data_IF_268940007513
#
_entry.id   IF_268940007513
#
_cell.length_a   1.000
_cell.length_b   1.000
_cell.length_c   1.000
_cell.angle_alpha   90.00
_cell.angle_beta   90.00
_cell.angle_gamma   90.00
#
_symmetry.space_group_name_H-M   'P 1'
#
loop_
_entity.id
_entity.type
_entity.pdbx_description
1 polymer ?
#
# COMPACT_ATOMS: atom_id res chain seq x y z
N UNK A 1 -14.89 -6.46 48.49
CA UNK A 1 -15.73 -6.18 47.35
C UNK A 1 -15.29 -5.58 45.98
N UNK A 2 -14.58 -5.53 46.10
CA UNK A 2 -13.56 -5.12 45.20
C UNK A 2 -12.26 -6.14 43.93
N UNK A 3 -12.14 -7.03 44.46
CA UNK A 3 -11.25 -7.94 43.58
C UNK A 3 -11.69 -9.22 42.03
N UNK A 4 -13.36 -9.08 42.45
CA UNK A 4 -14.10 -10.25 41.65
C UNK A 4 -14.15 -9.41 40.51
N UNK A 5 -14.38 -8.11 40.35
CA UNK A 5 -15.07 -7.32 38.97
C UNK A 5 -13.50 -7.15 38.16
N UNK A 6 -12.55 -7.29 38.79
CA UNK A 6 -11.28 -6.93 38.09
C UNK A 6 -10.79 -7.78 36.72
N UNK A 7 -11.20 -9.02 37.67
CA UNK A 7 -10.64 -10.27 37.03
C UNK A 7 -12.16 -10.78 35.69
N UNK A 8 -13.50 -9.79 35.87
CA UNK A 8 -14.50 -10.33 35.19
C UNK A 8 -14.11 -9.44 33.99
N UNK A 9 -13.90 -8.30 34.37
CA UNK A 9 -13.42 -7.54 32.93
C UNK A 9 -12.20 -7.71 32.48
N UNK A 10 -10.94 -8.39 33.28
CA UNK A 10 -9.99 -8.94 32.14
C UNK A 10 -10.29 -9.87 31.41
N UNK A 11 -11.74 -11.14 31.63
CA UNK A 11 -11.68 -12.35 31.15
C UNK A 11 -12.70 -11.79 29.93
N UNK A 12 -13.62 -10.64 30.42
CA UNK A 12 -14.61 -10.30 29.14
C UNK A 12 -13.68 -9.56 27.87
N UNK A 13 -12.75 -8.59 28.53
CA UNK A 13 -11.68 -8.30 27.58
C UNK A 13 -11.03 -9.15 26.78
N UNK A 14 -10.84 -10.50 27.81
CA UNK A 14 -9.92 -11.36 26.54
C UNK A 14 -11.20 -12.37 25.86
N UNK A 15 -11.85 -12.61 25.85
CA UNK A 15 -13.23 -12.82 25.07
C UNK A 15 -13.33 -12.27 24.19
N UNK A 16 -13.92 -10.99 24.07
CA UNK A 16 -13.65 -9.76 23.10
C UNK A 16 -12.52 -10.07 22.08
N UNK A 17 -11.35 -10.03 22.78
CA UNK A 17 -10.14 -10.22 22.14
C UNK A 17 -9.69 -11.81 21.32
N UNK A 18 -10.93 -12.47 21.80
CA UNK A 18 -10.64 -13.82 20.88
C UNK A 18 -11.81 -13.73 19.96
N UNK A 19 -12.59 -12.96 20.09
CA UNK A 19 -13.64 -12.98 19.16
C UNK A 19 -13.40 -11.61 17.93
N UNK A 20 -12.41 -11.12 17.95
CA UNK A 20 -11.65 -10.07 17.56
C UNK A 20 -10.30 -10.90 16.04
N UNK A 21 -10.52 -12.18 16.19
CA UNK A 21 -10.32 -12.78 15.21
C UNK A 21 -11.06 -13.09 14.17
N UNK A 22 -10.29 -12.57 12.67
CA UNK A 22 -11.02 -12.65 11.00
C UNK A 22 -11.57 -14.28 11.46
N UNK A 23 -12.85 -13.91 11.10
CA UNK A 23 -13.63 -15.19 10.69
C UNK A 23 -12.81 -16.12 9.54
N UNK A 24 -12.89 -17.57 9.45
CA UNK A 24 -12.60 -17.85 8.47
C UNK A 24 -12.78 -18.00 6.57
N UNK A 25 -13.78 -17.10 6.98
CA UNK A 25 -14.51 -15.70 5.71
C UNK A 25 -13.78 -14.90 5.50
N UNK A 26 -12.99 -14.15 6.31
CA UNK A 26 -12.15 -12.76 6.40
C UNK A 26 -10.82 -13.87 5.81
N UNK A 27 -10.41 -13.74 4.48
CA UNK A 27 -8.84 -14.55 4.31
C UNK A 27 -8.49 -12.88 3.86
N UNK A 28 -8.51 -11.84 4.45
CA UNK A 28 -8.10 -10.49 3.78
C UNK A 28 -8.26 -9.20 4.31
N UNK A 29 -7.71 -9.22 5.69
CA UNK A 29 -7.39 -8.01 6.71
C UNK A 29 -6.63 -6.95 5.87
N UNK A 30 -6.33 -6.55 4.98
CA UNK A 30 -5.39 -5.82 4.10
C UNK A 30 -5.90 -5.85 2.68
N UNK A 31 -5.39 -4.38 2.09
CA UNK A 31 -5.40 -4.25 0.79
C UNK A 31 -5.31 -4.69 -0.35
N UNK A 32 -3.92 -5.41 -0.18
CA UNK A 32 -3.17 -6.15 -1.16
C UNK A 32 -4.33 -7.41 -1.73
N UNK A 33 -5.24 -8.10 -0.89
CA UNK A 33 -5.54 -9.37 -1.55
C UNK A 33 -6.50 -9.66 -3.00
N UNK A 34 -5.88 -9.69 -4.15
CA UNK A 34 -7.00 -9.92 -4.86
C UNK A 34 -7.08 -10.91 -5.02
N UNK A 35 -8.35 -11.39 -5.08
CA UNK A 35 -8.90 -12.99 -5.41
C UNK A 35 -8.44 -12.92 -6.71
N UNK A 36 -8.44 -14.53 -7.15
CA UNK A 36 -7.50 -15.24 -8.26
C UNK A 36 -8.96 -15.05 -9.10
N UNK A 37 -7.82 -14.83 -10.67
CA UNK A 37 -8.61 -14.89 -12.11
C UNK A 37 -8.91 -15.97 -12.30
N UNK A 38 -9.94 -16.53 -13.21
CA UNK A 38 -9.97 -17.69 -13.22
C UNK A 38 -8.87 -18.21 -14.34
N UNK A 39 -8.54 -19.27 -15.12
CA UNK A 39 -7.52 -19.47 -16.03
C UNK A 39 -7.69 -19.61 -17.24
N UNK A 40 -8.27 -18.76 -17.44
CA UNK A 40 -8.92 -18.44 -18.80
C UNK A 40 -9.12 -17.03 -19.64
N UNK A 41 -8.38 -16.46 -18.30
CA UNK A 41 -8.90 -14.72 -19.14
C UNK A 41 -7.10 -14.22 -20.10
N UNK A 42 -7.64 -14.37 -21.37
CA UNK A 42 -6.50 -13.99 -22.42
C UNK A 42 -7.28 -12.73 -22.53
N UNK A 43 -6.23 -11.25 -22.15
CA UNK A 43 -6.44 -9.86 -22.21
C UNK A 43 -6.05 -9.16 -23.64
N UNK A 44 -5.83 -10.28 -24.98
CA UNK A 44 -5.47 -10.22 -26.20
C UNK A 44 -7.01 -10.82 -27.34
N UNK A 45 -7.87 -11.19 -26.53
CA UNK A 45 -8.86 -11.35 -27.32
C UNK A 45 -9.63 -10.50 -27.97
N UNK A 46 -9.47 -9.67 -28.76
CA UNK A 46 -10.26 -8.67 -29.07
C UNK A 46 -9.31 -8.29 -30.48
N UNK A 47 -9.41 -8.96 -31.30
CA UNK A 47 -9.39 -9.13 -33.10
C UNK A 47 -8.73 -10.28 -33.87
N UNK A 48 -9.33 -10.99 -34.16
CA UNK A 48 -8.77 -11.44 -35.24
C UNK A 48 -9.57 -10.97 -36.50
N UNK A 49 -8.69 -10.33 -37.48
CA UNK A 49 -8.65 -10.40 -39.06
C UNK A 49 -7.94 -10.86 -39.55
N UNK A 50 -7.69 -11.33 -40.95
CA UNK A 50 -6.67 -11.23 -42.16
C UNK A 50 -5.23 -11.99 -41.95
N UNK A 51 -5.60 -13.12 -42.15
CA UNK A 51 -4.15 -14.16 -42.54
C UNK A 51 -3.93 -13.60 -44.64
N UNK A 52 -2.29 -12.90 -44.18
CA UNK A 52 -1.70 -12.79 -45.47
C UNK A 52 -0.33 -13.70 -45.24
N UNK A 53 -0.38 -14.55 -46.62
CA UNK A 53 1.24 -15.01 -46.67
C UNK A 53 2.16 -14.65 -46.27
N UNK A 54 3.34 -15.27 -45.53
CA UNK A 54 4.64 -15.00 -45.36
C UNK A 54 5.31 -15.52 -46.21
N UNK A 55 5.96 -14.42 -47.16
CA UNK A 55 7.12 -15.06 -48.01
C UNK A 55 8.53 -15.15 -47.13
N UNK A 56 9.11 -16.10 -47.80
CA UNK A 56 10.24 -16.89 -47.22
C UNK A 56 11.65 -16.02 -47.52
N UNK A 57 12.11 -15.20 -46.49
CA UNK A 57 13.14 -14.76 -46.52
C UNK A 57 14.45 -15.44 -46.36
N UNK A 58 15.60 -15.55 -47.51
CA UNK A 58 17.14 -16.30 -47.17
C UNK A 58 17.63 -15.73 -46.82
N UNK A 59 19.04 -16.21 -45.95
CA UNK A 59 19.63 -15.62 -44.93
C UNK A 59 20.67 -14.99 -45.39
N UNK A 60 21.30 -14.18 -44.68
CA UNK A 60 22.13 -12.24 -44.79
C UNK A 60 23.50 -13.17 -44.34
N UNK A 61 24.48 -13.49 -45.26
CA UNK A 61 25.53 -13.50 -44.66
C UNK A 61 26.31 -12.60 -43.43
N UNK A 62 27.17 -13.16 -42.06
CA UNK A 62 27.76 -12.63 -41.46
C UNK A 62 28.93 -11.56 -41.84
N UNK A 63 29.28 -10.47 -41.03
CA UNK A 63 30.20 -9.60 -41.13
C UNK A 63 31.63 -10.33 -40.33
N UNK A 64 32.17 -10.31 -41.12
CA UNK A 64 34.12 -10.31 -40.47
C UNK A 64 34.37 -9.42 -39.39
N UNK A 65 34.50 -9.43 -38.24
CA UNK A 65 34.79 -8.97 -37.57
C UNK A 65 36.73 -8.10 -36.90
N UNK A 66 37.05 -7.06 -37.35
CA UNK A 66 37.96 -6.64 -37.07
C UNK A 66 38.07 -6.62 -35.52
N UNK A 67 39.29 -6.15 -34.88
CA UNK A 67 39.95 -5.94 -33.46
C UNK A 67 39.35 -4.03 -33.77
N UNK A 68 39.42 -4.13 -32.61
CA UNK A 68 38.91 -2.70 -32.18
C UNK A 68 40.38 -2.05 -31.66
N UNK A 69 40.05 -0.91 -31.97
CA UNK A 69 41.55 0.48 -31.64
C UNK A 69 41.01 0.48 -30.01
N UNK A 70 42.32 0.65 -29.38
CA UNK A 70 42.16 0.91 -27.89
C UNK A 70 42.11 2.72 -27.94
N UNK A 71 41.05 2.76 -27.47
CA UNK A 71 40.92 4.45 -27.14
C UNK A 71 41.44 4.79 -25.65
N UNK A 72 42.09 5.87 -25.78
CA UNK A 72 42.53 6.52 -23.94
C UNK A 72 41.15 6.60 -23.22
N UNK A 73 41.33 6.03 -21.68
CA UNK A 73 40.61 6.07 -20.61
C UNK A 73 40.72 7.59 -20.25
N UNK A 74 39.23 8.49 -20.67
CA UNK A 74 39.28 9.79 -19.72
C UNK A 74 39.84 9.57 -18.27
N UNK A 75 40.59 10.61 -18.31
CA UNK A 75 40.08 11.22 -16.47
C UNK A 75 39.12 11.52 -16.21
N UNK A 76 38.43 11.27 -14.88
CA UNK A 76 37.95 11.63 -14.20
C UNK A 76 37.82 12.60 -13.67
N UNK A 77 36.62 13.72 -13.98
CA UNK A 77 36.71 15.21 -13.54
C UNK A 77 35.78 15.04 -12.60
N UNK A 78 36.14 15.44 -11.27
CA UNK A 78 35.50 15.54 -10.12
C UNK A 78 34.34 16.50 -10.56
N UNK A 79 33.12 16.61 -10.94
CA UNK A 79 32.11 17.22 -11.21
C UNK A 79 31.75 17.69 -9.45
N UNK A 80 31.87 18.52 -8.50
CA UNK A 80 31.80 19.32 -7.57
C UNK A 80 29.94 19.39 -7.91
N UNK A 81 29.23 18.68 -7.62
CA UNK A 81 27.68 18.99 -7.47
C UNK A 81 27.47 20.11 -6.59
N UNK A 82 26.76 21.12 -6.65
CA UNK A 82 26.67 21.94 -5.57
C UNK A 82 25.47 21.23 -4.38
N UNK A 83 26.10 20.88 -3.39
CA UNK A 83 24.94 20.66 -2.09
C UNK A 83 24.40 21.41 -1.77
N UNK A 84 23.12 21.96 -2.35
CA UNK A 84 22.06 22.27 -1.74
C UNK A 84 21.87 22.01 -0.46
N UNK A 85 22.12 23.00 0.51
CA UNK A 85 21.91 22.91 1.89
C UNK A 85 20.44 23.03 2.17
N UNK A 86 19.61 22.13 1.65
CA UNK A 86 18.46 21.76 1.80
C UNK A 86 17.82 21.37 3.67
N UNK A 87 17.30 22.81 3.78
CA UNK A 87 16.66 22.84 4.90
C UNK A 87 16.10 21.98 5.69
N UNK A 88 16.39 21.05 6.68
CA UNK A 88 15.70 20.42 7.31
C UNK A 88 14.13 20.21 6.66
N UNK A 89 13.11 19.57 6.30
CA UNK A 89 11.52 19.80 6.10
C UNK A 89 10.99 19.55 7.63
N UNK A 90 10.18 21.21 7.70
CA UNK A 90 10.18 21.69 9.04
C UNK A 90 8.45 21.88 9.01
N UNK A 91 7.47 20.77 10.35
CA UNK A 91 6.08 21.79 9.79
C UNK A 91 5.93 23.03 10.89
N UNK A 92 5.27 23.97 9.71
CA UNK A 92 5.74 25.34 10.27
C UNK A 92 3.91 25.60 10.98
N UNK A 93 2.93 25.05 11.32
CA UNK A 93 1.72 24.79 11.80
C UNK A 93 1.82 24.37 12.78
N UNK A 94 1.58 24.35 13.88
CA UNK A 94 1.36 23.61 15.34
C UNK A 94 0.58 22.64 15.15
N UNK A 95 -0.93 22.74 14.92
CA UNK A 95 -1.98 21.54 14.02
C UNK A 95 -1.06 20.36 13.76
N UNK A 96 -0.11 20.69 13.02
CA UNK A 96 0.51 19.61 11.88
C UNK A 96 1.94 19.05 12.73
N UNK A 97 2.30 19.80 13.32
CA UNK A 97 3.36 19.21 14.55
C UNK A 97 2.25 18.01 15.45
N UNK A 98 1.20 18.82 16.06
CA UNK A 98 0.75 17.84 17.06
C UNK A 98 -0.35 16.99 16.27
N UNK A 99 -0.64 17.04 15.38
CA UNK A 99 -0.71 15.63 14.17
C UNK A 99 0.37 14.77 13.58
N UNK A 100 1.24 14.45 13.72
CA UNK A 100 2.37 14.07 13.41
C UNK A 100 2.99 13.67 15.02
N UNK A 101 2.99 14.64 15.67
CA UNK A 101 2.95 13.67 17.52
C UNK A 101 2.31 12.61 17.67
N UNK A 102 0.67 12.98 17.19
CA UNK A 102 0.01 11.76 17.44
C UNK A 102 0.05 10.65 16.61
N UNK A 103 0.22 10.46 15.50
CA UNK A 103 0.19 9.63 14.40
C UNK A 103 1.58 8.98 15.01
N UNK A 104 2.56 9.79 15.46
CA UNK A 104 3.79 8.87 15.80
C UNK A 104 3.60 7.84 17.06
N UNK A 105 2.59 7.87 17.66
CA UNK A 105 2.03 6.89 19.18
C UNK A 105 1.45 6.00 18.98
N UNK A 106 1.27 5.27 17.36
CA UNK A 106 0.87 4.23 16.86
C UNK A 106 1.95 3.43 17.30
N UNK A 107 3.50 4.03 16.63
CA UNK A 107 4.68 3.35 16.31
C UNK A 107 5.02 3.18 17.69
N UNK A 108 5.54 3.98 18.14
CA UNK A 108 5.87 3.80 19.89
C UNK A 108 5.18 2.69 20.70
N UNK A 109 3.79 2.22 20.60
CA UNK A 109 3.44 1.08 21.03
C UNK A 109 3.39 -0.22 20.08
N UNK A 110 3.46 -0.16 18.94
CA UNK A 110 3.14 -1.43 17.86
C UNK A 110 4.23 -1.86 17.44
N UNK A 111 5.31 -0.80 17.50
CA UNK A 111 6.63 -1.30 17.19
C UNK A 111 7.53 -2.42 17.84
N UNK A 112 8.11 -3.83 17.75
CA UNK A 112 8.59 -4.92 18.08
C UNK A 112 10.30 -4.54 18.27
N UNK A 113 11.18 -4.27 20.01
CA UNK A 113 12.03 -4.29 19.51
C UNK A 113 13.11 -5.41 19.79
N UNK A 114 12.52 -6.56 19.25
CA UNK A 114 13.25 -7.56 19.31
C UNK A 114 13.45 -8.12 17.36
N UNK A 115 12.25 -7.81 17.09
CA UNK A 115 12.39 -8.13 15.45
C UNK A 115 12.19 -6.70 14.43
N UNK A 116 12.02 -5.59 15.30
CA UNK A 116 11.79 -4.36 14.44
C UNK A 116 10.58 -4.25 13.45
N UNK A 117 9.93 -4.93 13.36
CA UNK A 117 8.54 -5.07 12.34
C UNK A 117 7.38 -4.59 13.52
N UNK A 118 6.65 -3.82 12.74
CA UNK A 118 5.64 -2.89 13.20
C UNK A 118 4.00 -3.81 12.96
N UNK A 119 3.18 -3.93 14.28
CA UNK A 119 1.67 -4.43 13.63
C UNK A 119 1.07 -3.95 12.91
N UNK A 120 0.37 -4.88 12.40
CA UNK A 120 -0.60 -4.05 11.12
C UNK A 120 -1.94 -3.40 11.94
N UNK A 121 -2.35 -3.96 12.53
CA UNK A 121 -2.69 -3.08 13.55
C UNK A 121 -2.94 -3.65 15.22
N UNK A 122 -3.40 -2.74 16.40
CA UNK A 122 -2.79 -2.27 17.35
C UNK A 122 -3.38 -3.48 18.20
N UNK A 123 -2.25 -3.78 19.29
CA UNK A 123 -1.99 -4.91 19.79
C UNK A 123 -1.84 -6.38 19.27
N UNK A 124 -2.24 -6.38 18.04
CA UNK A 124 -1.90 -8.20 17.21
C UNK A 124 -1.08 -7.81 16.77
N UNK A 125 0.15 -8.82 16.90
CA UNK A 125 1.45 -9.47 16.35
C UNK A 125 1.36 -9.92 15.26
N UNK A 126 0.96 -9.56 14.42
CA UNK A 126 0.72 -9.81 12.95
C UNK A 126 0.70 -8.93 11.83
N UNK A 127 1.27 -8.57 11.06
CA UNK A 127 2.08 -8.10 9.76
C UNK A 127 1.98 -8.73 7.92
N UNK A 128 1.44 -7.56 7.38
CA UNK A 128 1.71 -8.04 5.91
C UNK A 128 2.65 -7.08 5.72
N UNK A 129 3.45 -7.39 4.06
CA UNK A 129 4.25 -6.35 3.13
C UNK A 129 3.79 -5.37 2.99
N UNK A 130 2.81 -5.07 2.63
CA UNK A 130 2.00 -3.85 2.44
C UNK A 130 2.09 -2.80 3.41
N UNK A 131 1.96 -3.32 5.23
CA UNK A 131 1.82 -3.03 6.56
C UNK A 131 3.57 -2.60 6.82
N UNK A 132 4.61 -3.32 6.78
CA UNK A 132 5.56 -3.49 6.73
C UNK A 132 6.41 -1.88 5.54
N UNK A 133 6.07 -2.28 4.63
CA UNK A 133 6.18 -0.85 3.99
C UNK A 133 5.63 0.41 4.11
N UNK A 134 4.25 0.22 4.71
CA UNK A 134 4.11 1.56 5.68
C UNK A 134 4.78 2.16 6.62
N UNK A 135 4.90 1.15 7.71
CA UNK A 135 5.89 1.40 8.96
C UNK A 135 7.34 1.79 8.66
N UNK A 136 7.76 1.37 7.51
CA UNK A 136 9.17 1.82 6.98
C UNK A 136 9.09 2.99 6.35
N UNK A 137 8.10 3.77 5.73
CA UNK A 137 7.77 4.98 5.36
C UNK A 137 7.29 5.87 6.37
N UNK A 138 6.48 5.45 7.47
CA UNK A 138 5.62 5.97 8.59
C UNK A 138 7.39 6.68 9.69
N UNK A 139 8.17 5.55 9.66
CA UNK A 139 9.39 5.45 10.37
C UNK A 139 10.03 6.10 9.73
N UNK A 140 10.59 6.41 8.22
CA UNK A 140 11.18 7.50 7.59
C UNK A 140 10.81 8.83 7.59
N UNK A 141 9.45 9.06 7.50
CA UNK A 141 8.83 10.48 7.28
C UNK A 141 9.00 10.86 8.98
N UNK A 142 8.70 9.66 9.85
CA UNK A 142 8.62 10.67 11.52
C UNK A 142 10.47 11.47 11.78
N UNK A 143 11.17 10.63 11.24
CA UNK A 143 12.89 10.88 10.77
C UNK A 143 12.91 12.38 10.49
N UNK A 144 12.55 12.69 9.39
CA UNK A 144 12.61 13.54 8.56
C UNK A 144 12.01 14.65 9.08
N UNK A 145 10.31 14.24 9.73
CA UNK A 145 10.09 15.59 10.68
C UNK A 145 10.69 15.72 12.10
N UNK A 146 11.36 14.94 12.24
CA UNK A 146 12.69 15.24 13.63
C UNK A 146 11.47 14.92 15.11
N UNK A 147 11.04 14.16 14.84
CA UNK A 147 10.11 13.18 15.80
C UNK A 147 11.16 12.41 16.40
N UNK A 148 12.02 12.12 15.54
CA UNK A 148 13.11 10.71 16.17
C UNK A 148 14.51 11.41 16.01
N UNK A 149 14.95 11.43 17.04
CA UNK A 149 17.12 11.14 17.13
C UNK A 149 17.21 10.03 16.58
N UNK A 150 18.65 10.63 15.68
CA UNK A 150 19.28 9.88 15.16
C UNK A 150 19.46 8.77 15.47
N UNK A 151 19.87 8.35 16.50
CA UNK A 151 19.85 6.72 17.33
C UNK A 151 18.63 6.12 17.44
N UNK A 152 17.40 6.31 17.99
CA UNK A 152 16.41 5.71 17.81
C UNK A 152 16.26 5.27 16.28
N UNK A 153 16.04 6.20 15.21
CA UNK A 153 15.99 5.63 14.17
C UNK A 153 16.86 4.72 13.53
N UNK A 154 18.14 4.82 14.01
CA UNK A 154 18.89 3.80 13.63
C UNK A 154 18.72 2.67 14.36
N UNK A 155 18.43 2.71 15.86
CA UNK A 155 17.69 1.62 15.95
C UNK A 155 16.50 1.07 15.22
N UNK A 156 15.64 1.27 15.60
CA UNK A 156 14.69 0.88 14.19
C UNK A 156 14.90 0.56 12.98
N UNK A 157 15.68 1.08 11.82
CA UNK A 157 16.03 0.56 11.30
C UNK A 157 17.22 -0.62 11.09
N UNK A 158 18.09 -1.02 12.14
CA UNK A 158 18.93 -2.02 12.10
C UNK A 158 18.58 -3.09 12.11
N UNK A 159 17.17 -2.86 13.68
CA UNK A 159 16.82 -4.50 13.92
C UNK A 159 15.38 -4.97 13.10
N UNK A 160 15.12 -3.91 12.38
CA UNK A 160 14.33 -4.45 11.35
C UNK A 160 15.02 -5.31 10.04
N UNK A 161 16.51 -4.33 9.62
CA UNK A 161 17.57 -5.58 8.41
C UNK A 161 18.51 -6.14 9.09
N UNK A 162 18.45 -6.51 10.31
CA UNK A 162 19.03 -7.49 10.74
C UNK A 162 18.11 -9.02 10.87
N UNK A 163 16.55 -8.17 11.27
CA UNK A 163 15.22 -9.30 10.62
C UNK A 163 15.26 -9.77 9.55
N UNK A 164 15.15 -9.22 8.58
CA UNK A 164 15.00 -9.50 6.96
C UNK A 164 16.27 -10.27 6.91
N UNK A 165 17.70 -9.68 7.22
CA UNK A 165 18.70 -10.55 6.61
C UNK A 165 18.46 -12.42 7.10
N UNK A 166 17.45 -12.65 7.90
CA UNK A 166 17.44 -14.24 8.36
C UNK A 166 16.11 -14.48 8.74
N UNK A 167 15.25 -13.54 7.83
CA UNK A 167 13.32 -13.55 7.28
C UNK A 167 13.05 -15.55 7.09
N UNK A 168 12.88 -16.22 7.53
CA UNK A 168 12.75 -17.69 7.00
C UNK A 168 11.71 -17.59 5.65
N UNK A 169 11.99 -17.48 4.79
CA UNK A 169 11.23 -17.96 3.47
C UNK A 169 10.90 -19.24 3.42
N UNK A 170 9.12 -19.29 2.42
CA UNK A 170 9.04 -20.50 1.71
C UNK A 170 9.84 -20.90 0.69
N UNK A 171 9.57 -22.48 0.28
CA UNK A 171 10.17 -22.71 -0.94
C UNK A 171 10.18 -22.22 -2.18
N UNK A 172 8.79 -20.90 -2.41
CA UNK A 172 8.63 -20.26 -3.21
C UNK A 172 9.88 -19.30 -3.41
N UNK A 173 10.88 -18.93 -2.63
CA UNK A 173 11.95 -18.09 -2.69
C UNK A 173 11.23 -16.60 -2.36
N UNK A 174 10.01 -16.26 -2.09
CA UNK A 174 9.57 -14.80 -2.11
C UNK A 174 8.91 -14.63 -0.55
N UNK A 175 8.87 -13.80 0.13
CA UNK A 175 8.47 -13.55 1.49
C UNK A 175 7.13 -14.33 1.34
N UNK A 176 6.78 -14.82 2.26
CA UNK A 176 5.44 -14.95 2.19
C UNK A 176 4.12 -14.33 2.85
N UNK A 177 3.06 -14.41 2.69
CA UNK A 177 2.20 -13.03 2.51
C UNK A 177 2.05 -12.25 4.08
N UNK A 178 2.45 -13.51 5.33
CA UNK A 178 2.20 -12.81 6.99
C UNK A 178 3.32 -13.17 7.62
N UNK A 179 3.31 -12.36 8.66
CA UNK A 179 4.58 -12.66 9.74
C UNK A 179 4.10 -12.41 10.81
N UNK A 180 4.62 -13.30 12.18
CA UNK A 180 4.24 -12.50 13.44
C UNK A 180 5.39 -11.12 13.68
N UNK A 181 5.10 -10.36 14.15
CA UNK A 181 5.74 -9.12 14.94
C UNK A 181 6.67 -9.60 16.16
N UNK A 182 6.48 -10.50 16.70
CA UNK A 182 7.24 -10.97 17.98
C UNK A 182 8.06 -11.73 17.45
N UNK A 183 7.91 -12.90 16.13
CA UNK A 183 8.84 -13.51 16.48
C UNK A 183 9.29 -13.86 15.18
N UNK A 184 8.96 -12.86 13.89
CA UNK A 184 9.80 -12.85 12.40
C UNK A 184 9.13 -14.44 11.99
N UNK A 185 8.24 -15.35 12.36
CA UNK A 185 7.86 -16.76 11.72
C UNK A 185 6.79 -16.31 10.86
N UNK A 186 6.78 -16.83 9.92
CA UNK A 186 5.84 -17.16 8.65
C UNK A 186 4.01 -17.12 9.70
N UNK A 187 3.03 -16.66 9.11
CA UNK A 187 1.88 -16.72 9.33
C UNK A 187 0.81 -16.62 8.31
N UNK A 188 -0.18 -17.44 8.67
CA UNK A 188 -1.44 -17.05 7.46
C UNK A 188 -2.01 -16.07 7.56
N UNK A 189 -3.06 -15.32 6.71
CA UNK A 189 -3.79 -14.35 6.95
C UNK A 189 -4.79 -14.21 8.25
N UNK A 190 -5.00 -15.35 8.66
CA UNK A 190 -5.82 -15.47 10.14
C UNK A 190 -4.97 -15.47 11.46
N UNK A 191 -3.32 -15.22 11.07
CA UNK A 191 -3.17 -14.95 12.39
C UNK A 191 -2.81 -16.54 12.98
N UNK A 192 -2.85 -16.91 12.30
CA UNK A 192 -2.25 -18.52 12.49
C UNK A 192 -0.89 -18.96 11.82
N UNK A 193 -0.23 -19.95 12.66
CA UNK A 193 1.05 -20.27 11.77
C UNK A 193 1.02 -21.21 10.40
N UNK A 194 2.32 -20.89 9.88
CA UNK A 194 2.50 -21.51 8.30
C UNK A 194 3.51 -21.52 8.38
N UNK A 195 4.02 -22.50 9.14
CA UNK A 195 5.91 -23.09 9.33
C UNK A 195 6.18 -23.12 7.71
N UNK A 196 5.37 -23.82 6.87
CA UNK A 196 5.86 -24.18 5.35
C UNK A 196 5.73 -23.25 4.43
N UNK A 197 5.01 -21.71 4.83
CA UNK A 197 4.59 -20.64 3.91
C UNK A 197 3.34 -20.79 2.96
N UNK A 198 2.82 -21.47 3.31
CA UNK A 198 1.63 -21.60 2.42
C UNK A 198 0.66 -20.98 1.76
N UNK A 199 0.73 -19.65 2.14
CA UNK A 199 -0.15 -18.55 2.19
C UNK A 199 -0.17 -18.02 0.86
N UNK A 200 1.34 -18.38 0.47
CA UNK A 200 1.89 -17.60 -1.36
C UNK A 200 2.64 -16.70 -0.83
N UNK A 201 2.86 -15.29 -1.97
CA UNK A 201 2.82 -13.78 -2.09
C UNK A 201 1.93 -13.14 -2.48
N UNK A 202 2.38 -12.09 -2.10
CA UNK A 202 1.42 -10.78 -2.48
C UNK A 202 2.24 -9.82 -3.59
N UNK A 203 2.26 -9.70 -5.20
CA UNK A 203 3.04 -8.32 -5.65
C UNK A 203 3.15 -7.18 -5.30
N UNK A 204 2.05 -6.76 -5.02
CA UNK A 204 1.31 -5.25 -4.90
C UNK A 204 1.78 -5.40 -3.12
N UNK A 205 2.00 -6.31 -2.31
CA UNK A 205 2.50 -5.59 -0.89
C UNK A 205 3.95 -5.75 -1.20
N UNK A 206 5.03 -6.52 -1.60
CA UNK A 206 6.39 -6.50 -1.81
C UNK A 206 6.48 -5.49 -2.65
N UNK A 207 5.83 -5.09 -3.74
CA UNK A 207 6.26 -3.73 -4.63
C UNK A 207 5.74 -2.71 -3.91
N UNK A 208 5.09 -2.37 -2.83
CA UNK A 208 5.42 -1.31 -1.67
C UNK A 208 6.12 -1.26 -0.76
N UNK A 209 6.42 -2.33 0.01
CA UNK A 209 8.08 -2.85 0.62
C UNK A 209 8.73 -2.44 0.26
N UNK A 210 9.31 -2.76 -1.23
CA UNK A 210 10.21 -2.15 -1.75
C UNK A 210 10.08 -0.95 -2.28
N UNK A 211 9.30 -0.47 -2.86
CA UNK A 211 9.38 0.97 -2.61
C UNK A 211 10.17 2.00 -1.14
N UNK A 212 9.59 0.82 0.22
CA UNK A 212 9.85 1.99 0.92
C UNK A 212 11.32 1.68 1.44
N UNK A 213 11.83 0.31 0.80
CA UNK A 213 13.41 0.62 1.00
C UNK A 213 14.47 0.86 -0.05
N UNK A 214 13.34 1.07 -1.28
CA UNK A 214 14.27 2.09 -2.64
C UNK A 214 14.08 3.32 -1.39
N UNK A 215 13.90 4.00 -1.21
CA UNK A 215 13.59 5.22 -0.55
C UNK A 215 14.45 5.63 0.54
N UNK A 216 14.24 4.20 1.74
CA UNK A 216 14.69 3.98 2.56
C UNK A 216 16.96 4.08 1.84
N UNK A 217 16.99 3.63 1.37
CA UNK A 217 18.63 3.23 0.97
C UNK A 217 19.14 5.09 0.32
N UNK A 218 17.99 4.95 -0.38
CA UNK A 218 18.38 6.91 -1.42
C UNK A 218 18.47 7.55 -0.27
N UNK A 219 18.05 7.82 0.20
CA UNK A 219 17.92 8.97 1.51
C UNK A 219 19.36 8.73 2.77
N UNK A 220 19.76 7.27 2.93
CA UNK A 220 20.44 6.85 4.02
C UNK A 220 21.19 5.88 3.11
N UNK A 221 22.22 6.17 2.43
CA UNK A 221 23.11 5.40 2.36
C UNK A 221 23.75 4.22 2.54
N UNK A 222 24.39 4.43 3.77
CA UNK A 222 24.68 3.59 4.59
C UNK A 222 23.75 2.36 5.23
N UNK A 223 22.74 2.03 4.46
CA UNK A 223 21.85 0.99 4.51
C UNK A 223 22.27 0.49 2.63
N UNK A 224 22.62 0.89 2.00
CA UNK A 224 22.25 0.69 0.80
C UNK A 224 22.86 -1.09 0.56
N UNK A 225 23.94 -1.72 1.00
CA UNK A 225 24.13 -2.68 0.96
C UNK A 225 23.64 -3.58 1.29
N UNK A 226 23.40 -3.74 2.87
CA UNK A 226 22.27 -4.29 3.38
C UNK A 226 20.99 -4.73 2.85
N UNK A 227 20.34 -3.65 2.67
CA UNK A 227 19.29 -3.68 1.91
C UNK A 227 19.31 -4.29 0.33
N UNK A 228 20.44 -4.06 -0.74
CA UNK A 228 20.66 -4.88 -1.68
C UNK A 228 20.67 -6.14 -1.17
N UNK A 229 21.70 -6.82 -0.56
CA UNK A 229 21.72 -8.08 -0.29
C UNK A 229 20.97 -8.84 -0.10
N UNK A 230 19.58 -8.37 0.71
CA UNK A 230 18.15 -9.10 1.63
C UNK A 230 17.98 -9.01 0.45
N UNK A 231 17.54 -8.10 -0.40
CA UNK A 231 16.42 -7.95 -1.55
C UNK A 231 17.08 -9.33 -2.75
N UNK A 232 18.58 -9.15 -3.21
CA UNK A 232 18.91 -10.14 -3.59
C UNK A 232 18.26 -11.39 -3.25
N UNK A 233 18.43 -11.78 -2.00
CA UNK A 233 18.27 -13.15 -1.90
C UNK A 233 16.61 -13.47 -2.04
N UNK A 234 15.97 -12.57 -2.46
CA UNK A 234 14.35 -12.61 -3.22
C UNK A 234 14.56 -12.92 -4.62
N UNK A 235 13.30 -14.48 -4.60
CA UNK A 235 12.95 -14.51 -6.19
C UNK A 235 12.12 -13.52 -7.02
N UNK A 236 12.63 -12.32 -6.84
CA UNK A 236 11.75 -10.80 -7.54
C UNK A 236 11.05 -10.97 -9.09
N UNK A 237 11.96 -12.01 -9.63
CA UNK A 237 11.03 -12.48 -11.09
C UNK A 237 9.64 -13.06 -10.93
N UNK A 238 9.58 -13.69 -10.29
CA UNK A 238 7.97 -14.07 -9.99
C UNK A 238 6.74 -13.61 -9.72
N UNK A 239 7.69 -11.81 -9.35
CA UNK A 239 6.51 -11.08 -8.88
C UNK A 239 6.10 -10.79 -10.30
N UNK A 240 6.27 -11.14 -11.62
CA UNK A 240 5.83 -10.28 -12.70
C UNK A 240 5.57 -11.44 -13.89
N UNK A 241 4.88 -11.81 -14.38
CA UNK A 241 4.14 -12.64 -15.56
C UNK A 241 4.15 -12.26 -16.77
N UNK A 242 3.99 -12.82 -17.52
CA UNK A 242 3.74 -11.58 -19.10
C UNK A 242 3.66 -10.28 -19.13
N UNK A 243 3.81 -9.75 -18.39
CA UNK A 243 4.20 -7.91 -18.23
C UNK A 243 3.37 -7.56 -17.30
N UNK A 244 2.35 -8.84 -16.40
CA UNK A 244 1.60 -8.10 -15.42
C UNK A 244 2.22 -8.87 -14.36
N UNK A 245 1.09 -7.84 -13.10
CA UNK A 245 1.70 -8.31 -11.60
C UNK A 245 1.25 -9.66 -11.53
N UNK A 246 1.88 -10.59 -10.73
CA UNK A 246 1.73 -11.86 -10.57
C UNK A 246 2.08 -12.13 -8.87
N UNK A 247 0.82 -12.58 -8.54
CA UNK A 247 0.85 -12.98 -7.00
C UNK A 247 0.80 -14.79 -6.80
N UNK A 248 0.71 -15.08 -5.71
CA UNK A 248 0.44 -16.38 -5.31
C UNK A 248 -0.43 -17.19 -4.11
N UNK A 249 -1.59 -17.44 -4.46
CA UNK A 249 -2.72 -17.80 -3.69
C UNK A 249 -2.97 -19.31 -2.98
N UNK A 250 -3.42 -19.94 -1.70
CA UNK A 250 -3.47 -21.59 -1.76
C UNK A 250 -4.33 -21.87 -2.45
N UNK A 251 -4.05 -22.78 -2.95
CA UNK A 251 -5.16 -23.91 -3.28
C UNK A 251 -4.87 -24.97 -2.91
N UNK A 252 -5.81 -26.22 -2.96
CA UNK A 252 -5.96 -27.64 -2.56
C UNK A 252 -5.22 -28.72 -2.44
N UNK A 253 -4.35 -29.08 -1.44
CA UNK A 253 -2.76 -30.01 -1.16
C UNK A 253 -2.65 -29.27 -0.97
N UNK A 254 -2.10 -27.74 -0.30
CA UNK A 254 -0.92 -27.08 -0.31
C UNK A 254 -0.17 -26.97 -1.19
N UNK A 255 -0.38 -26.66 -2.66
CA UNK A 255 -0.13 -26.10 -3.33
C UNK A 255 -0.03 -24.70 -3.26
N UNK A 256 0.68 -23.82 -4.11
CA UNK A 256 0.55 -22.38 -4.55
C UNK A 256 0.05 -22.35 -5.99
N UNK A 257 -1.18 -21.89 -6.29
CA UNK A 257 -1.55 -21.28 -7.63
C UNK A 257 -0.86 -19.75 -8.11
N UNK A 258 -0.55 -19.33 -9.25
CA UNK A 258 -0.13 -18.42 -9.52
C UNK A 258 -1.09 -17.45 -10.19
N UNK A 259 -1.52 -16.16 -9.87
CA UNK A 259 -2.90 -15.47 -10.10
C UNK A 259 -2.14 -13.97 -10.95
N UNK A 260 -2.49 -13.64 -11.38
CA UNK A 260 -2.79 -12.04 -11.64
C UNK A 260 -3.53 -11.55 -10.56
N UNK A 261 -2.62 -10.05 -10.68
CA UNK A 261 -2.57 -9.28 -8.98
C UNK A 261 -2.81 -7.71 -9.36
N UNK A 262 -3.52 -7.41 -8.55
CA UNK A 262 -4.22 -5.86 -9.40
C UNK A 262 -5.24 -5.54 -10.40
N UNK A 263 -5.13 -4.03 -9.84
CA UNK A 263 -6.55 -3.37 -11.04
C UNK A 263 -6.16 -1.92 -11.04
N UNK A 264 -6.46 -1.47 -11.82
CA UNK A 264 -6.35 -0.05 -12.65
C UNK A 264 -5.99 0.83 -10.97
N UNK A 265 -5.13 1.89 -10.80
CA UNK A 265 -4.32 2.09 -9.48
C UNK A 265 -3.47 1.80 -9.25
N UNK A 266 -3.66 0.54 -8.42
CA UNK A 266 -2.72 -0.76 -7.59
C UNK A 266 -1.30 -1.05 -8.69
N UNK A 267 -2.10 -1.25 -9.78
CA UNK A 267 -0.63 -2.08 -10.55
C UNK A 267 0.02 -0.73 -11.23
N UNK A 268 -0.13 0.13 -11.74
CA UNK A 268 0.11 1.26 -11.58
C UNK A 268 1.22 1.86 -10.64
N UNK A 269 1.01 2.17 -9.17
CA UNK A 269 1.61 1.91 -7.96
C UNK A 269 2.48 0.75 -7.85
N UNK A 270 2.29 -0.29 -8.12
CA UNK A 270 3.15 -1.38 -7.92
C UNK A 270 3.90 -2.10 -8.95
N UNK A 271 3.95 -1.33 -10.31
CA UNK A 271 4.58 -1.14 -11.62
C UNK A 271 5.55 -0.07 -11.23
N UNK A 272 5.33 1.04 -10.93
CA UNK A 272 6.42 1.71 -10.55
C UNK A 272 7.54 1.60 -9.60
N UNK A 273 6.84 1.16 -8.33
CA UNK A 273 7.73 0.49 -7.42
C UNK A 273 8.57 -0.74 -7.91
N UNK A 274 8.25 -1.39 -8.66
CA UNK A 274 9.22 -2.80 -9.12
C UNK A 274 10.25 -2.53 -9.93
N UNK A 275 9.93 -1.10 -10.81
CA UNK A 275 10.78 -0.54 -11.87
C UNK A 275 12.46 -0.20 -11.54
N UNK A 276 12.28 0.51 -9.56
CA UNK A 276 13.20 1.02 -9.21
C UNK A 276 14.13 0.15 -8.67
N UNK A 277 13.91 -1.10 -9.17
CA UNK A 277 14.26 -2.79 -8.64
C UNK A 277 14.34 -3.36 -10.10
N UNK A 278 14.60 -2.72 -11.31
CA UNK A 278 14.69 -3.21 -12.68
C UNK A 278 13.48 -3.97 -12.68
N UNK A 279 12.45 -4.39 -12.74
CA UNK A 279 11.81 -5.14 -12.67
C UNK A 279 10.42 -4.48 -13.57
N UNK A 280 10.24 -5.03 -14.78
CA UNK A 280 9.73 -4.67 -15.52
C UNK A 280 8.15 -5.27 -15.85
N UNK A 281 7.49 -4.51 -14.90
CA UNK A 281 5.86 -5.19 -15.20
C UNK A 281 5.33 -4.24 -16.35
N UNK A 282 5.58 -4.33 -17.60
CA UNK A 282 5.15 -3.64 -18.63
C UNK A 282 3.36 -3.23 -19.08
N UNK A 283 3.02 -4.55 -18.91
CA UNK A 283 1.61 -4.46 -19.30
C UNK A 283 0.64 -3.78 -18.63
N UNK A 284 1.28 -3.73 -16.95
CA UNK A 284 0.85 -2.92 -15.23
C UNK A 284 0.96 -1.79 -15.44
N UNK A 285 2.37 -1.38 -15.85
CA UNK A 285 2.73 0.05 -16.28
C UNK A 285 1.93 0.87 -17.30
N UNK A 286 1.58 0.11 -17.88
CA UNK A 286 1.45 1.01 -19.43
C UNK A 286 -0.01 1.07 -19.51
N UNK A 287 -1.01 1.10 -18.44
CA UNK A 287 -2.60 1.56 -18.37
C UNK A 287 -3.62 0.13 -18.79
N UNK A 288 -3.78 -0.80 -17.87
CA UNK A 288 -4.56 -1.75 -18.36
C UNK A 288 -6.28 -1.45 -18.67
N UNK A 289 -6.99 -2.70 -19.27
CA UNK A 289 -8.18 -2.67 -20.23
C UNK A 289 -8.65 -1.82 -19.30
N UNK A 290 -9.20 -0.47 -19.50
CA UNK A 290 -10.54 0.17 -18.69
C UNK A 290 -11.54 0.81 -19.62
N UNK A 291 -12.29 0.82 -18.85
CA UNK A 291 -14.07 1.22 -19.41
C UNK A 291 -13.95 2.66 -18.69
N UNK A 292 -15.18 3.71 -19.73
CA UNK A 292 -15.48 4.72 -18.81
C UNK A 292 -17.43 4.54 -18.07
N UNK A 293 -17.08 5.32 -17.06
CA UNK A 293 -18.46 5.49 -16.26
C UNK A 293 -18.32 6.68 -15.72
N UNK A 294 -19.87 7.04 -15.87
CA UNK A 294 -20.66 8.14 -15.18
C UNK A 294 -20.80 7.72 -13.84
N UNK A 295 -20.64 8.92 -12.63
CA UNK A 295 -21.13 8.91 -11.41
C UNK A 295 -20.75 10.27 -11.24
N UNK A 296 -22.29 10.58 -10.66
CA UNK A 296 -22.41 11.89 -10.05
C UNK A 296 -21.93 12.97 -11.15
N UNK A 297 -22.38 12.64 -12.42
CA UNK A 297 -21.93 13.54 -13.63
C UNK A 297 -20.37 13.42 -14.22
N UNK A 298 -19.56 13.24 -13.27
CA UNK A 298 -17.95 12.78 -13.76
C UNK A 298 -18.04 11.52 -14.43
N UNK A 299 -16.93 11.41 -15.26
CA UNK A 299 -16.74 10.75 -16.22
C UNK A 299 -15.63 10.18 -15.38
N UNK A 300 -15.28 8.82 -15.66
CA UNK A 300 -14.26 7.94 -14.58
C UNK A 300 -13.69 6.82 -15.24
N UNK A 301 -12.92 6.20 -15.19
CA UNK A 301 -11.85 5.17 -15.77
C UNK A 301 -11.96 4.35 -14.67
N UNK A 302 -12.09 2.50 -14.95
CA UNK A 302 -12.63 1.87 -14.27
C UNK A 302 -12.08 0.55 -15.23
N UNK A 303 -11.10 -0.56 -14.11
CA UNK A 303 -10.79 -1.29 -14.85
C UNK A 303 -11.83 -2.45 -15.73
N UNK A 304 -11.65 -2.64 -16.57
CA UNK A 304 -13.12 -3.72 -17.59
C UNK A 304 -12.72 -4.88 -16.81
N UNK A 305 -11.47 -5.25 -16.27
CA UNK A 305 -11.39 -6.73 -15.07
C UNK A 305 -12.27 -6.91 -13.78
N UNK A 306 -13.35 -7.15 -13.57
CA UNK A 306 -13.88 -7.36 -12.51
C UNK A 306 -14.28 -8.60 -12.09
N UNK A 307 -15.13 -8.69 -11.31
CA UNK A 307 -15.58 -10.35 -10.11
C UNK A 307 -16.02 -10.93 -11.19
N UNK A 308 -16.86 -10.60 -12.31
CA UNK A 308 -17.44 -11.89 -13.29
C UNK A 308 -16.54 -12.07 -14.32
N UNK A 309 -15.55 -11.57 -14.88
CA UNK A 309 -14.84 -12.05 -16.22
C UNK A 309 -13.36 -12.11 -15.70
N UNK A 310 -12.47 -11.50 -14.46
CA UNK A 310 -12.21 -12.08 -13.67
C UNK A 310 -11.51 -12.94 -12.38
N UNK A 311 -12.60 -12.77 -12.00
CA UNK A 311 -12.41 -13.41 -10.68
C UNK A 311 -12.26 -12.55 -9.35
N UNK A 312 -11.76 -10.96 -9.56
CA UNK A 312 -11.61 -10.13 -8.63
C UNK A 312 -12.30 -8.82 -9.14
N UNK A 313 -13.19 -7.75 -7.97
CA UNK A 313 -13.48 -6.94 -8.32
C UNK A 313 -12.57 -5.41 -8.42
N UNK A 314 -12.88 -4.71 -9.63
CA UNK A 314 -12.66 -3.71 -9.98
C UNK A 314 -13.12 -2.17 -8.83
N UNK A 315 -12.49 -2.43 -7.78
CA UNK A 315 -12.47 -1.19 -7.10
C UNK A 315 -11.50 -0.19 -7.33
N UNK A 316 -12.21 1.19 -7.67
CA UNK A 316 -12.19 2.14 -7.61
C UNK A 316 -11.97 3.32 -6.70
N UNK A 317 -10.80 3.31 -5.89
CA UNK A 317 -10.72 3.88 -4.29
C UNK A 317 -9.64 4.75 -4.46
N UNK A 318 -9.44 5.82 -3.34
CA UNK A 318 -8.39 6.78 -3.39
C UNK A 318 -7.51 6.43 -3.35
N UNK A 319 -6.78 5.51 -2.74
CA UNK A 319 -6.01 4.79 -1.97
C UNK A 319 -4.43 4.84 -2.87
N UNK A 320 -4.53 4.24 -4.57
CA UNK A 320 -3.71 3.88 -5.12
C UNK A 320 -3.04 5.07 -5.51
N UNK A 321 -4.06 6.14 -5.91
CA UNK A 321 -3.90 7.53 -6.14
C UNK A 321 -3.19 8.23 -5.52
N UNK A 322 -3.49 8.64 -4.43
CA UNK A 322 -2.79 9.03 -3.01
C UNK A 322 -1.37 9.09 -2.97
N UNK A 323 -1.28 7.55 -2.77
CA UNK A 323 0.19 6.72 -2.37
C UNK A 323 0.84 7.17 -3.67
N UNK A 324 0.48 6.83 -4.81
CA UNK A 324 1.32 7.88 -6.17
C UNK A 324 1.83 8.82 -6.01
N UNK A 325 0.54 10.00 -5.42
CA UNK A 325 0.95 11.52 -5.34
C UNK A 325 2.29 11.54 -4.78
N UNK A 326 1.97 11.01 -3.28
CA UNK A 326 2.73 11.17 -1.91
C UNK A 326 3.89 10.62 -2.15
N UNK A 327 4.21 9.11 -2.35
CA UNK A 327 5.51 8.43 -2.77
C UNK A 327 6.44 8.45 -3.63
N UNK A 328 5.65 8.89 -4.93
CA UNK A 328 6.59 8.46 -6.01
C UNK A 328 6.49 9.58 -7.39
N UNK A 329 4.97 10.38 -7.17
CA UNK A 329 4.54 11.52 -8.10
C UNK A 329 3.51 11.02 -8.79
N UNK A 330 2.87 12.16 -9.26
CA UNK A 330 1.96 11.78 -10.02
C UNK A 330 2.44 12.00 -11.62
N UNK A 331 2.23 10.98 -12.51
CA UNK A 331 2.06 11.69 -14.23
C UNK A 331 0.50 12.39 -14.27
N UNK A 332 0.55 12.61 -15.61
CA UNK A 332 -0.86 13.85 -16.01
C UNK A 332 -1.65 12.73 -15.92
N UNK A 333 -1.66 11.72 -16.42
CA UNK A 333 -2.83 10.80 -16.53
C UNK A 333 -3.46 10.35 -15.06
N UNK A 334 -2.49 10.01 -14.51
CA UNK A 334 -2.59 9.24 -12.88
C UNK A 334 -3.23 10.32 -12.42
N UNK A 335 -2.79 11.91 -12.47
CA UNK A 335 -3.13 12.83 -11.97
C UNK A 335 -4.72 13.36 -12.02
N UNK A 336 -4.94 13.36 -13.74
CA UNK A 336 -6.28 13.60 -13.88
C UNK A 336 -7.36 12.51 -13.66
N UNK A 337 -7.09 11.54 -13.80
CA UNK A 337 -7.93 10.49 -12.61
C UNK A 337 -8.11 10.88 -10.96
N UNK A 338 -7.02 10.93 -10.62
CA UNK A 338 -7.45 11.75 -8.69
C UNK A 338 -8.04 12.59 -8.81
N UNK A 339 -7.78 13.72 -9.72
CA UNK A 339 -8.95 15.05 -10.25
C UNK A 339 -10.23 14.81 -10.01
N UNK A 340 -10.18 13.50 -11.07
CA UNK A 340 -11.73 13.18 -11.50
C UNK A 340 -12.70 12.20 -10.34
N UNK A 341 -11.75 11.85 -9.19
CA UNK A 341 -11.91 10.82 -8.26
C UNK A 341 -12.36 12.28 -7.05
N UNK A 342 -11.53 13.68 -6.78
CA UNK A 342 -11.82 14.44 -6.01
C UNK A 342 -13.20 14.50 -6.21
N UNK A 343 -13.30 15.30 -7.59
CA UNK A 343 -14.87 15.81 -8.42
C UNK A 343 -15.60 15.18 -7.98
N UNK A 344 -15.86 13.92 -8.46
CA UNK A 344 -16.63 12.94 -7.77
C UNK A 344 -17.74 13.02 -6.53
N UNK A 345 -16.62 12.96 -5.46
CA UNK A 345 -17.08 12.59 -3.97
C UNK A 345 -17.50 14.32 -3.81
N UNK A 346 -16.19 15.70 -4.77
CA UNK A 346 -17.67 17.18 -4.40
C UNK A 346 -18.89 16.71 -4.76
N UNK A 347 -19.03 16.11 -5.91
CA UNK A 347 -20.24 16.40 -6.28
C UNK A 347 -21.26 15.42 -5.84
N UNK A 348 -20.91 13.70 -5.09
CA UNK A 348 -21.34 13.92 -3.80
C UNK A 348 -21.97 14.25 -2.42
N UNK A 349 -21.05 14.88 -1.93
CA UNK A 349 -21.35 15.68 -0.87
C UNK A 349 -22.30 16.80 -1.57
N UNK A 350 -21.96 17.78 -2.70
CA UNK A 350 -23.31 18.63 -2.98
C UNK A 350 -24.33 18.13 -2.71
N UNK A 351 -24.91 16.53 -3.29
CA UNK A 351 -26.19 16.36 -3.35
C UNK A 351 -26.60 15.89 -2.19
N UNK A 352 -25.82 15.22 -1.60
CA UNK A 352 -25.73 14.71 -0.03
C UNK A 352 -25.93 15.41 1.19
N UNK A 353 -24.80 16.30 1.29
CA UNK A 353 -24.37 16.92 2.48
C UNK A 353 -23.42 15.99 3.42
N UNK A 354 -23.36 14.95 2.59
CA UNK A 354 -22.46 13.74 3.51
C UNK A 354 -20.64 14.04 2.65
N UNK A 355 -19.61 14.36 4.25
CA UNK A 355 -18.61 14.32 3.67
C UNK A 355 -18.05 13.28 3.00
N UNK A 356 -17.50 12.72 2.25
CA UNK A 356 -16.97 11.53 1.79
C UNK A 356 -15.66 11.53 1.25
N UNK A 357 -14.63 10.60 2.13
CA UNK A 357 -13.17 10.23 1.04
C UNK A 357 -13.54 8.44 1.13
N UNK A 358 -13.32 8.22 0.20
CA UNK A 358 -13.53 7.35 0.19
C UNK A 358 -12.30 5.61 -0.01
N UNK A 359 -12.27 4.98 1.14
CA UNK A 359 -10.57 4.29 0.70
C UNK A 359 -10.81 3.01 1.31
N UNK A 360 -10.32 1.97 1.39
CA UNK A 360 -10.29 0.72 2.33
C UNK A 360 -9.72 0.99 3.49
N UNK A 361 -10.01 0.85 4.44
CA UNK A 361 -9.78 0.84 6.07
C UNK A 361 -10.43 -0.55 6.94
N UNK A 362 -9.62 -0.51 7.77
CA UNK A 362 -9.90 -1.35 9.03
C UNK A 362 -10.95 -1.17 9.78
N UNK A 363 -11.70 -1.93 10.19
CA UNK A 363 -12.79 -1.08 11.04
C UNK A 363 -12.93 -1.57 12.60
N UNK A 364 -13.12 -1.31 13.41
CA UNK A 364 -13.58 -1.55 14.36
C UNK A 364 -14.93 -2.38 14.81
N UNK A 365 -14.94 -3.17 13.93
CA UNK A 365 -16.32 -4.18 14.14
C UNK A 365 -16.63 -4.54 13.07
N UNK A 366 -17.67 -5.76 12.74
CA UNK A 366 -17.46 -6.73 11.61
C UNK A 366 -17.96 -6.29 10.71
N UNK A 367 -17.41 -6.43 9.17
CA UNK A 367 -16.43 -7.11 8.97
C UNK A 367 -15.18 -6.48 9.07
N UNK A 368 -14.88 -6.12 9.98
CA UNK A 368 -13.25 -5.64 10.55
C UNK A 368 -12.55 -5.39 9.01
N UNK A 369 -12.65 -5.15 7.83
CA UNK A 369 -12.20 -4.86 6.94
C UNK A 369 -12.60 -4.15 5.89
N UNK A 370 -13.05 -2.99 5.62
CA UNK A 370 -14.36 -2.55 4.16
C UNK A 370 -13.62 -1.72 3.13
N UNK A 371 -14.07 -2.68 1.76
CA UNK A 371 -13.78 -1.42 0.88
C UNK A 371 -15.01 -0.40 0.35
N UNK A 372 -14.44 0.45 0.65
CA UNK A 372 -15.67 1.67 0.69
C UNK A 372 -14.75 2.51 -0.89
N UNK A 373 -15.71 2.36 -2.02
CA UNK A 373 -15.22 3.09 -3.28
C UNK A 373 -16.28 3.89 -3.73
N UNK A 374 -15.82 4.45 -4.97
CA UNK A 374 -16.29 5.17 -5.78
C UNK A 374 -17.23 4.37 -7.25
N UNK A 375 -16.88 3.02 -7.26
CA UNK A 375 -17.24 2.36 -8.17
C UNK A 375 -16.83 0.70 -7.79
N UNK A 376 -17.38 -0.19 -8.02
CA UNK A 376 -16.82 -1.25 -8.37
C UNK A 376 -18.51 -2.30 -8.61
N UNK A 377 -17.89 -3.44 -9.50
CA UNK A 377 -18.92 -4.04 -10.35
C UNK A 377 -19.92 -3.63 -10.81
N UNK A 378 -20.28 -2.66 -11.37
CA UNK A 378 -21.60 -2.24 -11.83
C UNK A 378 -22.08 -1.33 -10.92
N UNK A 379 -21.71 -0.90 -9.63
CA UNK A 379 -22.05 -0.65 -8.32
C UNK A 379 -21.49 1.07 -8.01
N UNK A 380 -21.92 2.17 -7.72
CA UNK A 380 -21.73 3.18 -7.22
C UNK A 380 -21.57 3.34 -5.91
N UNK A 381 -20.51 3.88 -5.44
CA UNK A 381 -20.31 4.14 -3.82
C UNK A 381 -20.22 2.87 -3.11
N UNK A 382 -20.48 1.28 -3.61
CA UNK A 382 -20.19 -0.34 -2.97
C UNK A 382 -19.25 0.44 -1.31
N UNK A 383 -19.71 -0.25 -0.46
CA UNK A 383 -19.18 -0.59 0.99
C UNK A 383 -19.55 -2.40 1.13
N UNK A 384 -17.90 -2.67 0.76
CA UNK A 384 -18.31 -4.16 0.76
C UNK A 384 -16.55 -4.46 1.47
N UNK A 385 -17.18 -6.03 1.88
CA UNK A 385 -16.13 -6.45 2.66
C UNK A 385 -15.26 -7.38 1.78
N UNK A 386 -14.19 -7.74 1.72
CA UNK A 386 -13.23 -9.02 1.14
C UNK A 386 -14.13 -10.23 0.65
N UNK A 387 -15.27 -10.36 0.93
CA UNK A 387 -16.01 -11.69 0.52
C UNK A 387 -17.23 -10.89 -0.07
N UNK A 388 -17.03 -10.02 -0.65
CA UNK A 388 -17.94 -9.28 -1.94
C UNK A 388 -19.51 -8.76 -0.89
N UNK A 389 -19.23 -9.27 0.55
CA UNK A 389 -20.97 -8.78 1.61
C UNK A 389 -21.00 -7.16 1.50
N UNK A 390 -21.94 -6.87 1.02
CA UNK A 390 -22.43 -5.26 1.26
C UNK A 390 -22.66 -4.75 2.47
N UNK A 391 -22.32 -4.09 3.18
CA UNK A 391 -22.04 -3.21 4.04
C UNK A 391 -23.11 -1.47 3.98
N UNK A 392 -23.44 -1.00 3.04
CA UNK A 392 -23.58 0.16 3.36
C UNK A 392 -24.18 1.40 4.12
N UNK A 393 -24.44 0.65 5.68
CA UNK A 393 -24.51 1.61 6.60
C UNK A 393 -23.12 1.62 7.80
N UNK A 394 -22.06 0.89 6.86
CA UNK A 394 -20.52 0.92 7.40
C UNK A 394 -19.79 1.90 6.87
N UNK A 395 -20.18 2.51 5.77
CA UNK A 395 -19.47 3.96 4.79
C UNK A 395 -18.53 4.83 5.78
N UNK A 396 -17.64 5.23 5.67
CA UNK A 396 -17.03 6.06 6.82
C UNK A 396 -15.88 7.19 5.34
N UNK A 397 -15.84 8.21 6.64
CA UNK A 397 -14.67 9.37 6.12
C UNK A 397 -13.26 8.83 6.39
N UNK A 398 -12.54 8.12 5.62
CA UNK A 398 -11.56 7.91 5.36
C UNK A 398 -10.24 8.75 6.24
N UNK A 399 -9.54 8.35 7.47
CA UNK A 399 -8.65 9.71 8.11
C UNK A 399 -7.46 9.86 7.15
N UNK A 400 -6.96 8.69 6.74
CA UNK A 400 -5.54 8.70 5.39
C UNK A 400 -5.88 9.68 4.69
N UNK A 401 -6.83 8.88 3.76
CA UNK A 401 -7.56 9.66 2.79
C UNK A 401 -7.39 11.35 2.86
N UNK A 402 -8.69 11.55 3.98
CA UNK A 402 -8.69 13.14 4.40
C UNK A 402 -7.49 13.65 4.66
N UNK A 403 -6.44 13.51 5.24
CA UNK A 403 -4.92 13.92 5.04
C UNK A 403 -4.15 14.14 4.11
N UNK A 404 -4.29 12.65 3.17
CA UNK A 404 -3.85 12.88 1.86
C UNK A 404 -4.08 13.65 0.60
N UNK A 405 -5.55 13.86 0.82
CA UNK A 405 -6.06 14.93 -0.25
C UNK A 405 -5.63 15.94 -0.02
N UNK A 406 -5.62 16.77 1.70
CA UNK A 406 -5.13 17.67 1.80
C UNK A 406 -3.56 18.29 1.61
N UNK A 407 -2.73 17.14 1.80
CA UNK A 407 -1.50 17.26 1.12
C UNK A 407 -1.07 17.55 0.07
N UNK A 408 -1.92 16.89 -1.18
CA UNK A 408 -1.63 17.09 -2.37
C UNK A 408 -2.22 18.23 -3.21
N UNK A 409 -3.32 18.11 -2.45
CA UNK A 409 -4.57 19.77 -2.84
C UNK A 409 -4.91 20.85 -1.84
N UNK A 410 -3.68 21.42 -1.22
CA UNK A 410 -4.17 22.10 0.33
C UNK A 410 -5.07 23.27 -0.37
N UNK A 411 -5.18 23.82 -1.40
CA UNK A 411 -6.04 24.98 -2.18
C UNK A 411 -7.18 24.57 -2.34
N UNK A 412 -7.48 23.37 -2.46
CA UNK A 412 -9.19 23.00 -2.70
C UNK A 412 -10.10 23.00 -1.09
N UNK A 413 -11.11 23.61 -1.45
CA UNK A 413 -11.94 23.92 0.12
C UNK A 413 -12.31 22.70 0.47
N UNK A 414 -13.02 21.60 -0.67
CA UNK A 414 -13.39 20.13 0.16
C UNK A 414 -11.91 19.53 0.55
N UNK A 415 -11.19 19.40 0.51
CA UNK A 415 -9.92 18.51 1.06
C UNK A 415 -9.56 19.46 2.16
N UNK A 416 -10.16 20.49 2.75
CA UNK A 416 -9.72 21.51 3.84
C UNK A 416 -10.74 20.87 4.83
N UNK A 417 -12.13 20.85 4.15
CA UNK A 417 -13.34 20.30 5.13
C UNK A 417 -13.09 18.71 5.62
N UNK A 418 -12.53 18.15 4.64
CA UNK A 418 -12.29 16.72 4.84
C UNK A 418 -10.83 16.43 5.85
N UNK A 419 -9.98 17.58 5.75
CA UNK A 419 -8.72 17.31 6.72
C UNK A 419 -9.34 18.03 8.17
N UNK A 420 -10.67 18.73 8.46
CA UNK A 420 -10.75 19.38 9.52
C UNK A 420 -11.69 18.28 10.59
N UNK A 421 -12.64 17.40 9.60
CA UNK A 421 -13.34 16.72 10.08
C UNK A 421 -12.68 15.33 10.64
N UNK A 422 -11.39 15.35 10.39
CA UNK A 422 -10.82 13.68 10.91
C UNK A 422 -9.43 14.23 11.64
N UNK A 423 -9.02 16.18 11.65
CA UNK A 423 -7.87 16.42 12.27
C UNK A 423 -7.86 15.75 13.45
N UNK A 424 -9.28 15.53 14.78
CA UNK A 424 -8.95 15.30 16.04
C UNK A 424 -9.57 13.70 16.25
N UNK A 425 -9.43 13.02 15.13
CA UNK A 425 -9.89 11.65 15.32
C UNK A 425 -8.47 10.59 15.44
N UNK A 426 -8.24 10.90 16.90
CA UNK A 426 -7.18 10.12 17.39
C UNK A 426 -7.01 10.07 18.68
N UNK A 427 -6.88 8.58 19.41
CA UNK A 427 -6.28 8.25 20.94
C UNK A 427 -5.28 9.35 21.41
N UNK A 428 -4.87 9.83 22.02
CA UNK A 428 -4.04 10.34 22.86
C UNK A 428 -2.87 9.74 23.34
N UNK A 429 -3.15 8.17 23.23
CA UNK A 429 -1.80 7.31 23.99
C UNK A 429 -1.64 6.25 22.27
N UNK A 430 -2.70 5.88 21.10
CA UNK A 430 -2.42 5.31 20.33
C UNK A 430 -2.30 5.49 19.11
N UNK A 431 -2.29 6.67 18.49
CA UNK A 431 -2.61 7.16 17.47
C UNK A 431 -3.76 7.82 16.88
N UNK A 432 -3.60 8.04 15.39
CA UNK A 432 -5.22 8.20 14.80
C UNK A 432 -5.72 6.65 14.46
N UNK A 433 -7.41 6.85 14.58
CA UNK A 433 -7.94 6.32 14.68
C UNK A 433 -8.29 6.07 12.49
N UNK A 434 -8.71 5.12 12.33
CA UNK A 434 -8.61 4.61 10.69
C UNK A 434 -10.16 5.86 9.97
N UNK A 435 -10.74 5.79 10.68
CA UNK A 435 -12.27 6.83 10.31
C UNK A 435 -13.11 7.32 11.22
N UNK A 436 -14.26 7.81 10.67
CA UNK A 436 -15.81 8.15 10.94
C UNK A 436 -16.74 7.84 10.34
N UNK A 437 -18.17 6.70 11.01
CA UNK A 437 -18.72 6.77 10.28
C UNK A 437 -19.53 7.81 9.49
N UNK A 438 -20.07 7.55 8.29
CA UNK A 438 -21.16 8.39 7.29
C UNK A 438 -22.69 8.38 8.12
N UNK A 439 -22.80 7.32 8.88
CA UNK A 439 -24.05 6.86 9.92
C UNK A 439 -23.58 7.32 11.43
N UNK A 440 -24.14 9.02 11.34
CA UNK A 440 -23.81 9.29 12.86
C UNK A 440 -23.44 8.66 14.33
N UNK A 441 -25.09 7.93 14.07
CA UNK A 441 -24.85 7.14 15.73
C UNK A 441 -23.92 6.05 15.28
N UNK A 442 -23.49 5.57 14.71
CA UNK A 442 -22.06 4.66 14.84
C UNK A 442 -20.95 5.58 15.49
N UNK A 443 -20.94 6.81 15.21
CA UNK A 443 -19.68 7.65 15.66
C UNK A 443 -18.69 7.64 14.82
N UNK A 444 -17.50 7.46 15.68
CA UNK A 444 -15.57 6.66 15.23
C UNK A 444 -15.54 5.65 14.85
N UNK A 445 -15.12 5.06 14.26
CA UNK A 445 -14.21 4.33 13.77
C UNK A 445 -12.94 4.47 14.31
N UNK A 446 -12.79 3.33 15.83
CA UNK A 446 -12.15 3.03 16.73
C UNK A 446 -10.97 2.30 16.56
N UNK A 447 -11.12 1.99 14.85
CA UNK A 447 -10.00 1.20 14.69
C UNK A 447 -8.17 2.03 14.53
N UNK A 448 -7.66 1.21 14.74
CA UNK A 448 -6.06 1.72 14.59
C UNK A 448 -5.52 0.66 14.01
N UNK A 449 -4.51 1.32 13.06
CA UNK A 449 -3.42 1.19 12.53
C UNK A 449 -2.58 1.35 11.94
N UNK A 450 -1.39 0.80 11.28
CA UNK A 450 -0.32 1.53 10.94
C UNK A 450 -0.45 2.07 9.43
N UNK A 451 -1.33 1.61 8.65
CA UNK A 451 -1.38 2.06 7.54
C UNK A 451 -1.80 3.84 7.81
N UNK A 452 -2.90 3.63 8.37
CA UNK A 452 -3.57 5.09 8.51
C UNK A 452 -2.43 6.29 9.25
N UNK A 453 -1.95 5.88 10.10
CA UNK A 453 -0.91 6.18 11.15
C UNK A 453 0.39 6.70 10.08
N UNK A 454 0.65 5.53 9.23
CA UNK A 454 1.74 6.04 8.22
C UNK A 454 1.80 7.10 7.33
N UNK A 455 0.34 6.68 6.67
CA UNK A 455 0.32 7.87 5.81
C UNK A 455 0.20 9.40 5.85
N UNK A 456 -0.46 9.36 7.25
CA UNK A 456 -0.67 10.74 8.05
C UNK A 456 0.69 11.36 8.13
N UNK A 457 1.60 10.81 8.61
CA UNK A 457 3.40 11.06 8.11
C UNK A 457 3.50 11.26 7.05
N UNK A 458 3.25 10.45 6.40
CA UNK A 458 3.71 11.03 4.69
C UNK A 458 3.10 12.05 4.21
N UNK A 459 2.29 11.98 4.15
CA UNK A 459 1.39 13.33 4.17
C UNK A 459 1.82 14.73 4.58
N UNK A 460 2.19 14.82 5.92
CA UNK A 460 2.58 15.56 6.84
C UNK A 460 4.12 16.14 5.99
N UNK A 461 4.98 14.81 5.75
CA UNK A 461 6.49 14.84 5.30
C UNK A 461 6.15 15.39 3.94
N UNK A 462 5.01 15.14 3.10
CA UNK A 462 5.11 15.81 1.76
C UNK A 462 4.76 17.45 1.76
N UNK A 463 4.32 17.89 2.67
CA UNK A 463 3.56 19.62 3.00
C UNK A 463 4.56 19.83 3.56
N UNK A 464 5.26 19.50 4.04
CA UNK A 464 6.81 19.84 5.07
C UNK A 464 8.34 20.26 3.95
N UNK A 465 7.97 19.40 2.61
CA UNK A 465 8.85 18.85 1.92
C UNK A 465 8.34 20.21 0.74
N UNK A 466 7.43 20.87 0.78
CA UNK A 466 6.85 21.67 -0.51
C UNK A 466 6.60 21.09 -1.77
N UNK A 467 5.18 19.79 -1.45
CA UNK A 467 5.08 19.03 -2.25
C UNK A 467 5.74 18.29 -3.30
N UNK A 468 7.00 18.03 -2.16
CA UNK A 468 7.99 17.37 -3.14
C UNK A 468 7.31 15.81 -2.89
N UNK A 469 7.77 14.57 -3.73
CA UNK A 469 7.33 13.52 -3.36
C UNK A 469 8.30 12.65 -2.70
N UNK A 470 8.31 11.66 -1.64
CA UNK A 470 9.41 10.65 -0.84
C UNK A 470 10.52 10.00 -1.32
N UNK A 471 10.29 9.92 -2.49
CA UNK A 471 11.56 9.19 -3.81
C UNK A 471 12.15 10.17 -3.75
N UNK A 472 11.88 11.83 -3.56
CA UNK A 472 13.45 12.78 -4.31
C UNK A 472 13.58 13.28 -2.86
#
# INVERSE_FOLDING_TARGET
MGLNNVILESALYLEINRHSFCPQEVWQCTPSVIIAAPDNFNPDSGNSESTAPVEEVKPVPKPTISPPLVAPKPTPEKTVVPTENISQPRLTKEADLIAAQRAWKYFERNWNPQTGLVNSSHNIAWTTWWDQGSAVLGIFAARQLNLLSTDVFRQHINTLLKTLETLPLPATGLPNKAYSTSTAQMQKLNNTPDPEGKSGWSALDLARFLLALHILRSHYPEYSDRINHIVAGWKLTKLVKDGWLNGGVPESGGKIREVQEGRLGYEQYAAHSLKLWNIQATKALAHPPSDKVQVDGITLEIDRRNLKNSGATNYLTNDPYLLLGLEIGWTDAIKAQAENLLKVQVQRFKRTNILTAVNEDSLDRPPYFLYYSVYANGVTWPATSVSEKSYPHLRFISTKAAFSWYALMPDDPYTKMLRDAVQNLASLKNGYFTGKYENQELGINNSLDVNTNAVILESLLYQARKKRSLIF
#
